data_IF_409053336350
#
_entry.id   IF_409053336350
#
_cell.length_a   1.000
_cell.length_b   1.000
_cell.length_c   1.000
_cell.angle_alpha   90.00
_cell.angle_beta   90.00
_cell.angle_gamma   90.00
#
_symmetry.space_group_name_H-M   'P 1'
#
loop_
_entity.id
_entity.type
_entity.pdbx_description
1 polymer ?
#
# COMPACT_ATOMS: atom_id res chain seq x y z
N UNK A 1 -2.49 0.55 -18.45
CA UNK A 1 -2.87 0.24 -17.29
C UNK A 1 -3.04 -1.27 -16.94
N UNK A 2 -2.02 -1.70 -15.56
CA UNK A 2 -2.20 -2.70 -15.56
C UNK A 2 -2.51 -3.17 -13.96
N UNK A 3 -2.95 -4.25 -13.34
CA UNK A 3 -3.79 -4.32 -12.27
C UNK A 3 -2.40 -5.48 -11.78
N UNK A 4 -1.32 -5.25 -10.89
CA UNK A 4 -0.64 -6.76 -10.41
C UNK A 4 -1.31 -6.63 -8.55
N UNK A 5 -1.83 -8.05 -8.71
CA UNK A 5 -1.59 -8.28 -7.22
C UNK A 5 -0.20 -8.05 -6.36
N UNK A 6 -0.67 -7.73 -4.84
CA UNK A 6 0.31 -7.22 -4.13
C UNK A 6 0.60 -7.83 -2.58
N UNK A 7 0.87 -8.85 -2.05
CA UNK A 7 0.86 -8.80 -0.42
C UNK A 7 1.96 -7.77 0.30
N UNK A 8 1.25 -7.53 1.31
CA UNK A 8 1.95 -6.35 2.23
C UNK A 8 1.87 -7.31 3.03
N UNK A 9 2.73 -7.37 4.43
CA UNK A 9 3.10 -7.01 6.00
C UNK A 9 3.10 -5.99 6.17
N UNK A 10 2.62 -5.31 7.10
CA UNK A 10 2.68 -4.09 7.61
C UNK A 10 2.55 -4.35 9.33
N UNK A 11 4.18 -3.93 9.99
CA UNK A 11 4.53 -4.12 11.33
C UNK A 11 4.14 -2.77 12.18
N UNK A 12 3.77 -2.98 13.49
CA UNK A 12 3.79 -2.30 14.38
C UNK A 12 4.06 -1.08 14.58
N UNK A 13 5.53 -0.42 13.98
CA UNK A 13 5.94 -0.01 13.65
C UNK A 13 5.99 1.10 12.38
N UNK A 14 4.61 0.32 11.73
CA UNK A 14 4.22 1.25 10.67
C UNK A 14 4.99 1.06 9.06
N UNK A 15 6.44 0.02 9.47
CA UNK A 15 7.43 -0.37 8.58
C UNK A 15 6.32 -1.42 7.56
N UNK A 16 6.76 -2.03 6.41
CA UNK A 16 6.06 -2.67 5.65
C UNK A 16 7.14 -3.30 4.43
N UNK A 17 7.36 -4.61 4.14
CA UNK A 17 7.36 -5.43 2.95
C UNK A 17 6.56 -6.25 2.19
N UNK A 18 6.67 -6.46 1.17
CA UNK A 18 5.86 -7.14 0.16
C UNK A 18 6.47 -7.78 -1.08
N UNK A 19 5.45 -8.02 -1.62
CA UNK A 19 5.82 -9.01 -3.08
C UNK A 19 4.73 -8.43 -3.87
N UNK A 20 5.08 -7.74 -5.09
CA UNK A 20 4.19 -7.40 -5.96
C UNK A 20 4.74 -8.36 -7.45
N UNK A 21 3.30 -8.93 -7.77
CA UNK A 21 3.68 -10.62 -8.84
C UNK A 21 3.26 -9.72 -10.28
N UNK A 22 4.34 -8.99 -10.76
CA UNK A 22 4.37 -8.49 -12.16
C UNK A 22 5.11 -9.51 -12.82
N UNK A 23 3.85 -10.44 -13.77
CA UNK A 23 4.72 -11.81 -14.62
C UNK A 23 5.44 -11.33 -15.51
N UNK A 24 6.76 -11.65 -15.81
CA UNK A 24 6.97 -13.09 -14.92
C UNK A 24 8.01 -13.45 -13.62
N UNK A 25 7.39 -11.91 -13.37
CA UNK A 25 8.49 -11.62 -12.14
C UNK A 25 7.93 -11.10 -11.14
N UNK A 26 8.95 -11.69 -9.60
CA UNK A 26 8.29 -11.43 -8.66
C UNK A 26 9.15 -9.91 -8.11
N UNK A 27 8.66 -8.78 -7.92
CA UNK A 27 9.44 -7.62 -7.39
C UNK A 27 9.11 -7.06 -5.65
N UNK A 28 10.28 -7.49 -4.90
CA UNK A 28 10.54 -6.66 -3.34
C UNK A 28 9.93 -5.27 -3.84
N UNK A 29 9.07 -5.01 -2.44
CA UNK A 29 8.62 -3.48 -2.20
C UNK A 29 8.47 -3.47 -0.92
N UNK A 30 9.37 -2.39 -0.32
CA UNK A 30 8.96 -1.82 1.30
C UNK A 30 8.83 -0.65 0.89
N UNK A 31 8.41 -0.04 2.48
CA UNK A 31 8.40 1.46 2.87
C UNK A 31 7.98 1.53 4.33
N UNK A 32 7.55 2.73 4.35
CA UNK A 32 6.74 2.93 5.83
C UNK A 32 5.40 3.78 5.49
N UNK A 33 4.32 3.57 6.48
CA UNK A 33 3.19 4.15 6.24
C UNK A 33 3.18 5.03 7.54
N UNK A 34 3.23 6.53 7.34
CA UNK A 34 3.70 7.76 8.63
C UNK A 34 2.07 8.25 8.24
N UNK A 35 1.70 7.96 10.02
CA UNK A 35 0.17 9.14 10.08
C UNK A 35 0.98 10.57 10.64
N UNK A 36 0.18 11.11 9.60
CA UNK A 36 0.45 12.98 9.57
C UNK A 36 -0.28 13.58 10.01
N UNK A 37 -1.91 13.42 10.87
CA UNK A 37 -2.93 13.37 11.61
C UNK A 37 -3.67 12.67 11.28
N UNK A 38 -5.09 12.67 12.00
CA UNK A 38 -6.01 12.07 12.03
C UNK A 38 -6.57 11.48 11.12
N UNK A 39 -6.81 10.21 10.47
CA UNK A 39 -7.61 10.12 8.80
C UNK A 39 -6.55 10.67 8.02
N UNK A 40 -5.27 10.81 7.92
CA UNK A 40 -4.28 11.24 6.81
C UNK A 40 -3.02 10.74 7.20
N UNK A 41 -2.54 9.02 6.34
CA UNK A 41 -1.50 8.84 6.25
C UNK A 41 -1.13 8.82 5.14
N UNK A 42 0.46 8.86 5.02
CA UNK A 42 1.10 9.08 3.93
C UNK A 42 2.37 7.38 3.64
N UNK A 43 2.27 7.27 2.89
CA UNK A 43 3.68 6.16 2.29
C UNK A 43 4.33 6.33 1.64
N UNK A 44 6.16 5.82 2.37
CA UNK A 44 7.24 6.24 1.40
C UNK A 44 8.09 5.17 1.27
N UNK A 45 8.15 4.80 0.13
CA UNK A 45 7.87 3.35 -0.16
C UNK A 45 9.23 3.48 -1.30
N UNK A 46 9.68 1.82 -1.68
CA UNK A 46 10.44 1.89 -3.35
C UNK A 46 10.44 2.12 -4.39
N UNK A 47 8.66 2.18 -4.79
CA UNK A 47 8.30 2.78 -5.86
C UNK A 47 7.77 4.03 -5.73
N UNK A 48 8.08 4.58 -4.59
CA UNK A 48 7.11 6.06 -4.73
C UNK A 48 6.56 6.36 -3.41
N UNK A 49 6.60 7.37 -3.25
CA UNK A 49 5.63 7.77 -2.17
C UNK A 49 4.06 9.01 -2.22
N UNK A 50 3.03 8.93 -1.46
CA UNK A 50 1.69 8.77 -1.73
C UNK A 50 1.03 8.82 -0.86
N UNK A 51 -0.18 9.15 -0.64
CA UNK A 51 -1.21 8.94 0.18
C UNK A 51 -1.77 7.79 0.18
N UNK A 52 -2.33 7.06 1.99
CA UNK A 52 -2.45 6.44 2.19
C UNK A 52 -3.77 6.31 2.90
N UNK A 53 -5.14 5.51 2.46
CA UNK A 53 -6.38 5.92 2.97
C UNK A 53 -6.86 4.36 3.34
N UNK A 54 -7.55 4.31 4.69
CA UNK A 54 -8.63 3.62 5.41
C UNK A 54 -9.93 3.48 5.07
N UNK A 55 -10.46 3.05 4.16
CA UNK A 55 -11.58 2.65 3.55
C UNK A 55 -12.53 1.57 5.17
N UNK A 56 -13.60 1.18 5.10
CA UNK A 56 -14.26 0.31 5.76
C UNK A 56 -15.73 -0.44 4.72
N UNK A 57 -15.32 -1.06 3.84
CA UNK A 57 -16.68 -1.71 3.16
C UNK A 57 -16.90 -3.38 3.58
N UNK A 58 -18.55 -3.24 3.54
CA UNK A 58 -18.95 -4.36 4.11
C UNK A 58 -18.11 -5.29 4.98
N UNK A 59 -17.95 -4.53 6.34
CA UNK A 59 -16.85 -5.01 7.51
C UNK A 59 -16.07 -5.50 7.24
N UNK A 60 -15.07 -5.25 5.88
CA UNK A 60 -13.61 -5.30 5.91
C UNK A 60 -12.82 -3.85 5.48
N UNK A 61 -11.81 -3.78 6.24
CA UNK A 61 -10.98 -3.00 6.05
C UNK A 61 -10.08 -2.62 4.55
N UNK A 62 -10.04 -1.85 4.06
CA UNK A 62 -8.90 -1.39 2.82
C UNK A 62 -8.50 -0.75 3.00
N UNK A 63 -6.72 -0.53 2.59
CA UNK A 63 -6.01 0.66 2.79
C UNK A 63 -6.12 0.89 0.94
N UNK A 64 -5.78 2.19 0.83
CA UNK A 64 -5.92 2.32 -0.16
C UNK A 64 -4.58 3.43 -0.64
N UNK A 65 -3.65 3.10 -1.89
CA UNK A 65 -1.89 3.75 -1.91
C UNK A 65 -2.61 4.19 -2.91
N UNK A 66 -2.42 5.47 -2.99
CA UNK A 66 -2.09 6.80 -4.28
C UNK A 66 -0.88 7.09 -4.23
N UNK A 67 -0.27 7.16 -5.50
CA UNK A 67 1.23 7.38 -6.26
C UNK A 67 0.93 9.31 -6.13
N UNK A 68 2.28 10.02 -5.49
CA UNK A 68 1.72 11.47 -5.77
C UNK A 68 2.30 11.93 -7.35
N UNK A 69 3.07 11.46 -8.18
CA UNK A 69 3.51 11.31 -9.18
C UNK A 69 2.35 10.46 -10.50
N UNK A 70 1.07 10.81 -10.09
CA UNK A 70 0.41 10.00 -10.95
C UNK A 70 0.01 8.34 -11.13
N UNK A 71 1.12 8.02 -11.08
CA UNK A 71 1.18 6.52 -11.25
C UNK A 71 -0.18 5.99 -10.57
N UNK A 72 -0.40 4.82 -11.75
CA UNK A 72 -1.73 4.12 -10.81
C UNK A 72 -1.54 3.78 -9.30
N UNK A 73 -2.98 3.88 -8.61
CA UNK A 73 -2.57 3.13 -7.35
C UNK A 73 -3.00 1.98 -6.98
N UNK A 74 -2.90 1.23 -6.02
CA UNK A 74 -2.84 0.00 -5.25
C UNK A 74 -3.88 0.27 -4.19
N UNK A 75 -4.94 -0.94 -4.32
CA UNK A 75 -5.73 -1.22 -3.00
C UNK A 75 -5.18 -2.91 -2.63
N UNK A 76 -5.35 -3.01 -1.19
CA UNK A 76 -5.15 -3.33 -0.31
C UNK A 76 -6.21 -3.92 0.69
N UNK A 77 -6.22 -5.53 0.35
CA UNK A 77 -7.37 -5.78 1.85
C UNK A 77 -6.41 -6.19 2.96
N UNK A 78 -6.44 -6.11 3.84
CA UNK A 78 -5.77 -6.66 5.00
C UNK A 78 -6.05 -8.05 5.34
N UNK A 79 -5.51 -8.99 5.43
CA UNK A 79 -5.82 -10.25 5.98
C UNK A 79 -5.81 -10.57 7.42
N UNK A 80 -6.86 -11.10 7.71
CA UNK A 80 -6.34 -11.28 9.44
C UNK A 80 -5.28 -12.33 9.80
#
# INVERSE_FOLDING_TARGET
MGNAPVILTVQDDGSYRGILYVEPTYKEVGGAIIVIRPAQARYHGTNGNGRVTLHEEKGRRILRFVNDGGGGGAQLTPTQ
#
